data_IF_662561726195
#
_entry.id   IF_662561726195
#
_cell.length_a   1.000
_cell.length_b   1.000
_cell.length_c   1.000
_cell.angle_alpha   90.00
_cell.angle_beta   90.00
_cell.angle_gamma   90.00
#
_symmetry.space_group_name_H-M   'P 1'
#
loop_
_entity.id
_entity.type
_entity.pdbx_description
1 polymer ?
#
# COMPACT_ATOMS: atom_id res chain seq x y z
N UNK A 1 -35.69 2.91 3.19
CA UNK A 1 -34.41 2.59 3.31
C UNK A 1 -33.65 4.15 3.74
N UNK A 2 -33.19 4.76 4.53
CA UNK A 2 -32.72 5.91 4.69
C UNK A 2 -31.26 5.90 3.96
N UNK A 3 -31.07 6.42 2.96
CA UNK A 3 -29.49 6.56 1.99
C UNK A 3 -29.02 7.40 3.54
N UNK A 4 -28.27 6.98 4.28
CA UNK A 4 -27.18 7.20 4.57
C UNK A 4 -25.55 7.58 3.83
N UNK A 5 -26.08 8.90 3.34
CA UNK A 5 -24.67 9.36 2.67
C UNK A 5 -23.35 9.41 4.00
N UNK A 6 -22.82 8.75 3.99
CA UNK A 6 -22.15 7.59 5.16
C UNK A 6 -20.48 8.85 4.52
N UNK A 7 -20.47 10.02 5.34
CA UNK A 7 -19.10 10.98 4.80
C UNK A 7 -17.97 9.98 5.26
N UNK A 8 -17.61 10.00 3.68
CA UNK A 8 -16.21 9.67 3.48
C UNK A 8 -15.28 9.85 4.55
N UNK A 9 -15.05 10.94 5.26
CA UNK A 9 -14.54 10.87 6.30
C UNK A 9 -14.10 10.69 7.61
N UNK A 10 -15.67 10.37 7.74
CA UNK A 10 -15.83 9.70 8.74
C UNK A 10 -15.34 8.34 9.03
N UNK A 11 -16.06 7.42 7.64
CA UNK A 11 -15.17 5.70 7.67
C UNK A 11 -13.11 6.14 7.93
N UNK A 12 -13.04 7.13 7.08
CA UNK A 12 -11.39 7.11 7.07
C UNK A 12 -10.70 7.23 8.40
N UNK A 13 -11.06 7.66 9.10
CA UNK A 13 -11.01 7.01 11.20
C UNK A 13 -10.88 6.54 11.89
N UNK A 14 -11.71 5.80 11.81
CA UNK A 14 -12.07 4.17 12.52
C UNK A 14 -11.04 3.09 11.51
N UNK A 15 -10.95 3.25 10.15
CA UNK A 15 -9.83 2.48 9.55
C UNK A 15 -8.21 2.75 10.06
N UNK A 16 -7.72 3.74 10.53
CA UNK A 16 -6.28 4.50 10.93
C UNK A 16 -5.42 3.11 11.46
N UNK A 17 -6.26 2.36 12.91
CA UNK A 17 -5.73 1.78 13.90
C UNK A 17 -5.51 0.60 13.16
N UNK A 18 -6.47 -0.14 12.75
CA UNK A 18 -6.07 -1.19 11.66
C UNK A 18 -4.79 -1.31 10.99
N UNK A 19 -5.23 -0.11 10.20
CA UNK A 19 -3.83 -0.21 9.55
C UNK A 19 -2.36 0.11 9.38
N UNK A 20 -2.76 0.40 11.17
CA UNK A 20 -1.42 1.16 11.59
C UNK A 20 -0.94 -0.56 11.78
N UNK A 21 -1.66 -0.61 12.19
CA UNK A 21 -1.43 -2.20 13.45
C UNK A 21 -1.13 -3.68 12.23
N UNK A 22 -1.62 -3.35 10.82
CA UNK A 22 -1.05 -4.11 10.01
C UNK A 22 0.34 -3.42 9.71
N UNK A 23 0.84 -2.51 9.36
CA UNK A 23 2.14 -1.98 9.09
C UNK A 23 2.90 -2.18 10.29
N UNK A 24 2.71 -1.93 11.79
CA UNK A 24 3.31 -2.75 12.65
C UNK A 24 3.93 -3.91 12.82
N UNK A 25 2.65 -5.07 12.39
CA UNK A 25 2.93 -6.50 12.17
C UNK A 25 4.03 -6.89 11.01
N UNK A 26 3.89 -6.21 10.16
CA UNK A 26 4.95 -6.66 8.61
C UNK A 26 6.44 -6.24 9.63
N UNK A 27 7.33 -7.44 9.07
CA UNK A 27 8.51 -7.29 9.22
C UNK A 27 9.20 -6.90 8.46
N UNK A 28 10.55 -7.18 8.77
CA UNK A 28 11.42 -6.47 7.67
C UNK A 28 11.88 -7.67 6.53
N UNK A 29 11.77 -7.34 5.11
CA UNK A 29 12.61 -7.94 3.94
C UNK A 29 13.22 -7.30 3.37
N UNK A 30 14.49 -7.97 2.69
CA UNK A 30 15.33 -7.06 1.76
C UNK A 30 15.25 -8.07 0.59
N UNK A 31 14.47 -7.04 -0.68
CA UNK A 31 14.21 -7.34 -1.55
C UNK A 31 14.83 -6.69 -3.33
N UNK A 32 16.22 -7.51 -3.89
CA UNK A 32 16.52 -6.75 -4.67
C UNK A 32 15.90 -6.18 -5.81
N UNK A 33 15.13 -7.07 -6.21
CA UNK A 33 14.05 -6.70 -7.46
C UNK A 33 12.36 -6.63 -6.85
N UNK A 34 12.40 -5.37 -7.99
CA UNK A 34 11.06 -5.27 -7.22
C UNK A 34 9.51 -6.22 -8.29
N UNK A 35 10.23 -6.76 -8.86
CA UNK A 35 9.29 -7.98 -9.08
C UNK A 35 9.00 -8.54 -8.44
N UNK A 36 10.14 -9.50 -7.82
CA UNK A 36 10.44 -10.60 -6.74
C UNK A 36 9.61 -10.26 -5.34
N UNK A 37 9.37 -8.79 -4.96
CA UNK A 37 8.83 -8.14 -3.79
C UNK A 37 7.13 -8.24 -3.92
N UNK A 38 7.10 -8.65 -5.12
CA UNK A 38 5.54 -8.07 -5.25
C UNK A 38 4.58 -9.22 -4.88
N UNK A 39 4.70 -10.61 -5.19
CA UNK A 39 4.18 -11.68 -5.27
C UNK A 39 3.05 -11.95 -3.58
N UNK A 40 4.38 -12.37 -2.55
CA UNK A 40 4.89 -13.09 -1.09
C UNK A 40 5.06 -12.02 -0.67
N UNK A 41 5.89 -11.28 -0.32
CA UNK A 41 6.74 -10.24 0.36
C UNK A 41 5.84 -8.85 0.57
N UNK A 42 5.22 -8.21 0.29
CA UNK A 42 4.45 -7.70 0.14
C UNK A 42 3.32 -7.46 1.62
N UNK A 43 2.79 -8.74 1.34
CA UNK A 43 1.71 -9.43 2.37
C UNK A 43 2.31 -9.67 3.68
N UNK A 44 3.66 -10.03 3.88
CA UNK A 44 3.87 -10.16 5.20
C UNK A 44 5.14 -9.19 5.95
N UNK A 45 5.88 -8.81 4.91
CA UNK A 45 7.10 -7.53 4.91
C UNK A 45 6.67 -6.26 4.69
N UNK A 46 7.39 -5.33 5.15
CA UNK A 46 7.29 -3.72 4.76
C UNK A 46 8.60 -3.70 3.74
N UNK A 47 8.38 -3.59 2.15
CA UNK A 47 9.44 -4.00 1.20
C UNK A 47 10.04 -2.94 0.62
N UNK A 48 10.66 -1.90 0.74
CA UNK A 48 11.15 -0.83 -0.41
C UNK A 48 12.39 -1.34 -1.63
N UNK A 49 11.77 -1.89 -2.28
CA UNK A 49 12.45 -1.78 -3.58
C UNK A 49 14.13 -1.24 -3.85
N UNK A 50 15.17 -1.53 -3.62
CA UNK A 50 16.43 -1.01 -3.95
C UNK A 50 16.97 -0.18 -2.48
N UNK A 51 16.66 -0.42 -1.57
CA UNK A 51 17.10 -0.43 0.10
C UNK A 51 17.37 -1.68 0.30
N UNK A 52 18.59 -1.46 0.50
CA UNK A 52 19.30 -2.78 1.18
C UNK A 52 20.18 -2.83 2.14
N UNK A 53 20.05 -1.30 2.60
CA UNK A 53 20.32 -1.24 4.07
C UNK A 53 19.15 -0.94 5.50
N UNK A 54 19.42 -1.51 6.33
CA UNK A 54 18.37 -1.61 7.21
C UNK A 54 17.91 -0.71 7.61
N UNK A 55 18.81 0.50 8.33
CA UNK A 55 18.69 1.71 8.90
C UNK A 55 18.02 2.79 7.72
N UNK A 56 17.87 2.79 6.35
CA UNK A 56 17.12 3.53 4.97
C UNK A 56 15.84 2.74 5.60
N UNK A 57 15.56 1.32 5.40
CA UNK A 57 14.24 0.60 5.58
C UNK A 57 13.72 1.28 6.72
N UNK A 58 13.94 0.74 7.79
CA UNK A 58 13.51 1.69 9.67
C UNK A 58 13.20 2.81 9.01
N UNK A 59 14.05 3.74 8.66
CA UNK A 59 13.85 5.59 8.72
C UNK A 59 12.63 5.36 7.87
N UNK A 60 12.30 4.67 6.86
CA UNK A 60 11.20 4.98 5.78
C UNK A 60 10.11 4.63 6.71
N UNK A 61 10.28 3.33 7.07
CA UNK A 61 9.04 2.51 7.80
C UNK A 61 8.30 3.32 8.72
N UNK A 62 9.19 3.67 9.91
CA UNK A 62 8.51 4.58 11.00
C UNK A 62 7.97 5.87 10.62
N UNK A 63 8.74 6.52 9.39
CA UNK A 63 8.12 7.97 9.27
C UNK A 63 6.29 7.46 7.98
N UNK A 64 6.41 6.00 7.49
CA UNK A 64 5.40 5.75 7.10
C UNK A 64 3.92 5.26 8.23
N UNK A 65 4.66 4.65 8.95
CA UNK A 65 3.62 4.32 9.72
C UNK A 65 3.39 5.59 10.54
N UNK A 66 4.08 6.24 10.89
CA UNK A 66 3.75 7.68 12.01
C UNK A 66 3.00 8.54 10.76
N UNK A 67 3.37 8.77 9.43
CA UNK A 67 2.29 10.06 8.88
C UNK A 67 1.04 9.32 9.10
N UNK A 68 0.52 7.30 8.52
CA UNK A 68 -0.55 7.09 8.74
C UNK A 68 -1.00 6.94 9.88
N UNK A 69 -0.80 7.33 10.96
CA UNK A 69 -1.15 6.64 12.43
C UNK A 69 -1.62 8.70 12.48
N UNK A 70 -0.83 9.21 12.71
CA UNK A 70 -1.02 10.87 13.10
C UNK A 70 -1.50 11.63 11.98
N UNK A 71 -1.84 11.21 10.44
CA UNK A 71 -2.52 11.81 9.18
C UNK A 71 -1.40 12.89 8.76
N UNK A 72 -0.38 12.89 9.06
CA UNK A 72 0.88 13.84 8.59
C UNK A 72 0.41 13.80 6.80
N UNK A 73 0.07 14.79 6.47
CA UNK A 73 -0.27 15.82 4.89
C UNK A 73 1.24 14.84 3.97
N UNK A 74 0.91 14.53 2.56
CA UNK A 74 2.25 14.38 1.93
C UNK A 74 3.18 14.69 1.44
N UNK A 75 3.29 16.24 1.59
CA UNK A 75 4.62 17.22 1.64
C UNK A 75 5.01 17.29 2.60
N UNK A 76 4.41 17.06 3.86
CA UNK A 76 4.96 17.11 4.59
C UNK A 76 5.85 15.86 5.26
N UNK A 77 5.30 15.27 5.37
CA UNK A 77 6.12 13.48 5.04
C UNK A 77 7.72 13.52 3.85
N UNK A 78 7.22 13.91 2.80
CA UNK A 78 8.56 13.96 2.16
C UNK A 78 9.68 15.18 2.50
N UNK A 79 8.61 16.48 3.06
CA UNK A 79 10.20 17.20 3.58
C UNK A 79 10.79 16.75 5.12
N UNK A 80 10.18 16.00 5.89
CA UNK A 80 10.49 15.65 6.94
C UNK A 80 11.32 14.49 7.04
N UNK A 81 11.55 13.63 6.02
CA UNK A 81 12.26 11.93 5.36
C UNK A 81 12.88 12.74 4.83
N UNK A 82 13.05 13.31 3.68
CA UNK A 82 14.10 13.86 2.75
C UNK A 82 15.40 13.92 3.66
N UNK A 83 16.29 15.00 4.37
CA UNK A 83 16.62 15.24 4.88
C UNK A 83 17.42 13.85 5.54
N UNK A 84 16.82 13.12 6.26
CA UNK A 84 17.22 12.37 6.56
C UNK A 84 17.41 11.10 6.03
N UNK A 85 17.23 10.91 4.73
CA UNK A 85 17.28 10.25 3.94
C UNK A 85 19.00 10.74 3.29
N UNK A 86 18.55 12.13 2.95
CA UNK A 86 20.01 13.03 2.39
C UNK A 86 21.01 11.86 3.13
N UNK A 87 21.19 12.31 4.42
CA UNK A 87 22.39 12.24 5.73
C UNK A 87 22.66 11.28 5.56
N UNK A 88 21.86 9.66 5.18
CA UNK A 88 21.80 8.66 5.38
C UNK A 88 22.76 8.36 4.01
N UNK A 89 23.41 9.02 2.87
CA UNK A 89 23.21 8.84 1.61
C UNK A 89 22.19 8.20 0.51
N UNK A 90 20.84 7.56 0.87
CA UNK A 90 20.07 7.52 -0.01
C UNK A 90 19.18 8.11 -0.78
N UNK A 91 20.16 9.82 -2.03
CA UNK A 91 18.83 10.22 -2.29
C UNK A 91 19.83 10.13 -3.80
N UNK A 92 18.78 10.74 -4.69
CA UNK A 92 19.16 10.80 -5.89
C UNK A 92 19.57 9.47 -6.64
N UNK A 93 20.57 9.94 -7.73
CA UNK A 93 21.07 9.09 -8.63
C UNK A 93 22.45 8.75 -8.43
N UNK A 94 22.25 7.29 -8.66
CA UNK A 94 24.15 6.92 -8.33
C UNK A 94 24.48 5.97 -9.06
N UNK A 95 26.04 5.82 -9.51
CA UNK A 95 26.23 4.82 -10.81
C UNK A 95 26.70 3.51 -9.44
N UNK A 96 25.92 2.18 -10.05
CA UNK A 96 26.16 1.28 -9.64
C UNK A 96 27.07 0.13 -10.57
N UNK A 97 27.92 -0.25 -10.92
CA UNK A 97 28.91 -1.01 -11.09
C UNK A 97 28.30 -2.49 -11.43
N UNK A 98 27.55 -3.10 -11.73
CA UNK A 98 27.29 -4.54 -11.87
C UNK A 98 27.94 -5.40 -11.63
N UNK A 99 28.08 -6.86 -11.51
CA UNK A 99 28.86 -7.58 -11.44
C UNK A 99 29.46 -7.98 -12.86
N UNK A 100 29.25 -7.76 -14.31
CA UNK A 100 29.40 -7.97 -15.24
C UNK A 100 30.50 -6.70 -15.47
N UNK A 101 30.11 -5.87 -14.47
CA UNK A 101 31.26 -4.36 -15.16
C UNK A 101 30.54 -3.13 -15.61
N UNK A 102 28.95 -3.66 -16.20
CA UNK A 102 28.14 -2.23 -16.65
C UNK A 102 27.61 -1.73 -15.85
N UNK A 103 28.66 -0.41 -15.90
CA UNK A 103 27.82 0.62 -15.46
C UNK A 103 25.74 1.21 -15.20
N UNK A 104 25.47 0.56 -13.78
CA UNK A 104 23.68 1.09 -13.80
C UNK A 104 23.15 2.80 -13.37
N UNK A 105 23.09 3.74 -14.14
CA UNK A 105 22.39 4.80 -13.17
C UNK A 105 21.17 3.99 -12.50
N UNK A 106 21.29 4.06 -11.06
CA UNK A 106 20.27 4.04 -10.38
C UNK A 106 19.39 5.23 -9.44
N UNK A 107 18.17 5.19 -9.47
CA UNK A 107 17.25 6.30 -8.75
C UNK A 107 17.47 5.72 -7.25
N UNK A 108 18.02 6.64 -6.09
CA UNK A 108 17.57 5.85 -4.72
C UNK A 108 16.35 6.69 -4.42
N UNK A 109 16.72 7.53 -3.17
CA UNK A 109 15.91 8.39 -3.09
C UNK A 109 15.12 9.39 -3.67
N UNK A 110 13.58 9.83 -3.93
CA UNK A 110 13.21 11.44 -4.60
C UNK A 110 11.85 11.45 -4.24
N UNK A 111 11.68 12.83 -4.18
CA UNK A 111 10.20 13.34 -3.83
C UNK A 111 9.03 12.47 -4.69
N UNK A 112 9.04 11.82 -5.77
CA UNK A 112 7.87 11.23 -6.42
C UNK A 112 8.16 9.71 -6.36
N UNK A 113 9.39 9.25 -5.83
CA UNK A 113 9.45 7.70 -5.12
C UNK A 113 8.86 7.88 -3.36
N UNK A 114 8.99 9.18 -2.93
CA UNK A 114 8.56 9.04 -1.59
C UNK A 114 6.96 9.22 -1.47
N UNK A 115 6.32 9.84 -2.07
CA UNK A 115 4.72 9.40 -2.29
C UNK A 115 4.09 8.52 -2.60
N UNK A 116 4.87 7.60 -3.83
CA UNK A 116 4.64 6.58 -4.31
C UNK A 116 4.55 5.52 -3.11
N UNK A 117 6.02 5.87 -2.35
CA UNK A 117 6.30 4.81 -0.82
C UNK A 117 4.77 4.94 -0.03
N UNK A 118 4.29 6.16 0.01
CA UNK A 118 3.33 6.60 1.48
C UNK A 118 1.85 6.37 0.37
N UNK A 119 1.81 6.58 -0.76
CA UNK A 119 0.21 6.20 -1.20
C UNK A 119 0.12 4.91 -1.01
N UNK A 120 1.25 3.77 -1.48
CA UNK A 120 1.13 2.40 -1.96
C UNK A 120 0.88 1.97 -0.45
N UNK A 121 1.83 2.35 0.67
CA UNK A 121 1.62 1.51 1.56
C UNK A 121 0.46 1.99 2.45
N UNK A 122 -0.20 3.02 2.22
CA UNK A 122 -1.20 4.24 2.89
C UNK A 122 -2.64 2.96 2.24
N UNK A 123 -2.59 2.63 0.84
CA UNK A 123 -3.62 2.10 0.58
C UNK A 123 -3.58 0.78 0.61
N UNK A 124 -2.37 -0.28 0.35
CA UNK A 124 -2.69 -1.51 1.17
C UNK A 124 -2.61 -1.89 2.57
N UNK A 125 -2.52 -1.32 3.19
CA UNK A 125 -2.92 -0.67 5.02
C UNK A 125 -4.19 -0.78 5.08
N UNK A 126 -5.20 0.02 4.49
CA UNK A 126 -6.39 0.49 4.27
C UNK A 126 -7.10 -0.73 3.92
N UNK A 127 -6.82 -1.62 2.76
CA UNK A 127 -7.08 -2.87 2.14
C UNK A 127 -7.15 -3.72 3.44
N UNK A 128 -6.06 -4.12 4.13
CA UNK A 128 -5.79 -5.25 5.08
C UNK A 128 -6.80 -5.07 6.00
N UNK A 129 -6.96 -3.60 6.48
CA UNK A 129 -7.58 -3.27 8.09
C UNK A 129 -9.03 -3.85 7.31
N UNK A 130 -9.69 -3.26 6.23
CA UNK A 130 -10.97 -3.44 5.82
C UNK A 130 -11.03 -4.93 5.29
N UNK A 131 -10.09 -5.55 4.74
CA UNK A 131 -10.37 -7.11 5.15
C UNK A 131 -10.49 -7.96 6.31
N UNK A 132 -9.84 -7.75 7.39
CA UNK A 132 -9.90 -8.24 8.59
C UNK A 132 -11.45 -7.17 9.12
N UNK A 133 -12.11 -6.43 9.06
CA UNK A 133 -12.93 -6.26 9.64
C UNK A 133 -14.11 -7.25 8.92
N UNK A 134 -14.13 -7.16 7.18
CA UNK A 134 -14.99 -7.47 6.40
C UNK A 134 -15.48 -9.08 7.12
N UNK A 135 -13.76 -10.33 7.36
CA UNK A 135 -13.71 -11.26 7.83
C UNK A 135 -14.50 -11.48 9.05
N UNK A 136 -14.33 -10.17 10.19
CA UNK A 136 -14.76 -10.63 11.46
C UNK A 136 -16.13 -10.58 11.36
N UNK A 137 -16.74 -9.63 10.51
CA UNK A 137 -18.30 -9.60 10.53
C UNK A 137 -19.24 -10.50 9.48
N UNK A 138 -18.19 -12.03 8.73
CA UNK A 138 -18.40 -12.79 8.30
C UNK A 138 -19.72 -13.31 7.49
N UNK A 139 -20.00 -13.92 9.45
CA UNK A 139 -21.50 -14.64 9.82
C UNK A 139 -22.47 -14.22 9.74
N UNK A 140 -22.77 -12.60 9.79
CA UNK A 140 -23.61 -11.51 9.86
C UNK A 140 -23.69 -11.27 8.27
N UNK A 141 -22.53 -10.77 7.66
CA UNK A 141 -22.93 -10.06 6.55
C UNK A 141 -21.84 -10.59 5.37
N UNK A 142 -22.36 -12.27 5.05
CA UNK A 142 -21.25 -13.06 4.30
C UNK A 142 -21.23 -12.61 2.43
N UNK A 143 -21.87 -11.72 2.55
CA UNK A 143 -21.79 -11.38 1.12
C UNK A 143 -21.23 -9.80 0.76
N UNK A 144 -19.78 -9.73 -0.20
CA UNK A 144 -19.29 -9.08 -0.91
C UNK A 144 -19.45 -8.21 -1.70
N UNK A 145 -19.68 -6.56 -2.21
CA UNK A 145 -19.55 -6.06 -3.62
C UNK A 145 -18.27 -5.63 -3.60
N UNK A 146 -18.14 -6.09 -4.92
CA UNK A 146 -17.08 -5.40 -5.73
C UNK A 146 -17.02 -3.92 -5.95
N UNK A 147 -16.63 -2.75 -5.87
CA UNK A 147 -16.17 -1.75 -6.23
C UNK A 147 -15.53 -1.01 -7.14
N UNK A 148 -15.27 -0.56 -8.37
CA UNK A 148 -15.01 -0.06 -9.46
C UNK A 148 -14.64 1.34 -9.21
N UNK A 149 -13.82 2.23 -9.02
CA UNK A 149 -14.06 3.58 -9.78
C UNK A 149 -14.24 3.96 -11.40
N UNK A 150 -15.59 4.08 -11.87
CA UNK A 150 -16.09 4.19 -13.19
C UNK A 150 -14.99 5.40 -13.69
N UNK A 151 -14.08 5.42 -13.74
CA UNK A 151 -13.15 6.62 -14.94
C UNK A 151 -12.13 6.29 -15.31
N UNK A 152 -11.45 6.63 -16.50
CA UNK A 152 -10.71 5.92 -17.79
C UNK A 152 -9.14 5.59 -17.31
N UNK A 153 -8.96 5.58 -15.82
CA UNK A 153 -7.74 5.17 -14.92
C UNK A 153 -7.58 4.15 -14.62
N UNK A 154 -9.20 3.68 -14.61
CA UNK A 154 -9.36 1.98 -14.22
C UNK A 154 -9.57 0.80 -15.11
N UNK A 155 -8.63 -0.32 -14.41
CA UNK A 155 -8.76 -1.40 -15.80
C UNK A 155 -9.71 -2.00 -16.49
N UNK A 156 -9.52 -2.36 -17.63
CA UNK A 156 -11.20 -3.06 -17.89
C UNK A 156 -11.75 -4.31 -17.18
N UNK A 157 -10.68 -5.21 -16.64
CA UNK A 157 -10.91 -6.33 -15.93
C UNK A 157 -11.30 -5.56 -14.58
N UNK A 158 -11.04 -4.77 -13.92
CA UNK A 158 -11.67 -4.07 -12.70
C UNK A 158 -13.16 -3.78 -13.07
N UNK A 159 -12.99 -3.04 -13.95
CA UNK A 159 -14.81 -2.74 -13.67
C UNK A 159 -15.46 -3.79 -14.89
N UNK A 160 -15.55 -4.92 -15.15
CA UNK A 160 -16.22 -5.73 -15.26
C UNK A 160 -16.53 -6.80 -14.03
N UNK A 161 -16.02 -6.22 -13.01
CA UNK A 161 -16.60 -6.78 -11.51
C UNK A 161 -17.31 -5.90 -10.76
N UNK A 162 -17.32 -4.60 -11.50
CA UNK A 162 -18.48 -3.44 -10.62
C UNK A 162 -19.49 -4.02 -10.60
N UNK A 163 -19.87 -3.77 -9.32
CA UNK A 163 -21.59 -4.31 -8.40
C UNK A 163 -21.78 -5.48 -8.36
N UNK A 164 -20.50 -6.71 -8.95
CA UNK A 164 -20.73 -8.04 -8.79
C UNK A 164 -20.68 -7.90 -7.28
N UNK A 165 -21.35 -9.38 -6.97
CA UNK A 165 -21.29 -9.39 -5.79
C UNK A 165 -21.37 -10.92 -5.55
N UNK A 166 -20.23 -11.50 -4.02
CA UNK A 166 -19.71 -12.76 -4.04
C UNK A 166 -19.61 -13.20 -2.77
N UNK A 167 -19.88 -14.09 -2.02
CA UNK A 167 -19.88 -14.80 -0.98
C UNK A 167 -18.41 -14.66 -0.27
N UNK A 168 -18.25 -14.04 1.21
CA UNK A 168 -16.54 -13.63 1.54
C UNK A 168 -15.82 -15.20 1.07
N UNK A 169 -16.39 -16.64 0.58
CA UNK A 169 -15.50 -17.75 1.00
C UNK A 169 -15.13 -18.32 -0.61
N UNK A 170 -15.96 -17.05 -1.51
CA UNK A 170 -15.98 -17.32 -3.18
C UNK A 170 -14.06 -17.34 -3.26
N UNK A 171 -14.21 -18.36 -4.03
CA UNK A 171 -12.33 -17.95 -4.44
C UNK A 171 -11.74 -17.09 -5.53
N UNK A 172 -12.96 -16.44 -6.26
CA UNK A 172 -12.63 -14.66 -6.71
C UNK A 172 -12.15 -14.28 -5.56
N UNK A 173 -12.15 -14.22 -4.19
CA UNK A 173 -11.53 -13.42 -3.68
C UNK A 173 -10.19 -13.89 -3.28
N UNK A 174 -9.35 -14.68 -3.93
CA UNK A 174 -7.90 -15.13 -3.96
C UNK A 174 -7.45 -14.34 -5.11
N UNK A 175 -7.79 -13.88 -5.65
CA UNK A 175 -7.35 -13.03 -7.08
C UNK A 175 -7.84 -11.73 -7.36
N UNK A 176 -9.07 -11.06 -7.10
CA UNK A 176 -9.53 -10.01 -7.03
C UNK A 176 -10.00 -9.26 -5.43
N UNK A 177 -9.02 -10.14 -4.87
CA UNK A 177 -9.61 -8.84 -3.08
C UNK A 177 -8.80 -7.83 -2.95
N UNK A 178 -8.67 -6.38 -3.53
CA UNK A 178 -8.19 -5.18 -3.26
C UNK A 178 -7.10 -5.18 -2.35
N UNK A 179 -5.81 -4.94 -2.80
CA UNK A 179 -5.59 -3.60 -4.04
C UNK A 179 -5.26 -5.05 -5.19
N UNK A 180 -5.82 -4.87 -6.65
CA UNK A 180 -5.37 -5.69 -7.44
C UNK A 180 -4.21 -5.23 -8.29
N UNK A 181 -2.95 -4.62 -7.66
CA UNK A 181 -2.00 -4.41 -8.28
C UNK A 181 -1.89 -2.66 -8.15
N UNK A 182 -0.74 -2.41 -8.98
CA UNK A 182 -0.16 -0.73 -8.70
C UNK A 182 -1.37 0.30 -8.81
N UNK A 183 -1.58 1.02 -7.67
CA UNK A 183 -2.53 2.24 -7.99
C UNK A 183 -3.60 1.62 -7.82
N UNK A 184 -4.11 0.81 -7.51
CA UNK A 184 -5.69 0.39 -7.64
C UNK A 184 -5.83 1.50 -6.31
N UNK A 185 -7.86 1.55 -7.05
CA UNK A 185 -8.43 2.42 -6.43
C UNK A 185 -10.02 1.49 -6.08
N UNK A 186 -10.15 0.49 -6.08
CA UNK A 186 -11.21 -0.16 -6.16
C UNK A 186 -11.20 -0.77 -4.52
N UNK A 187 -12.48 -1.21 -3.99
CA UNK A 187 -12.75 -1.69 -2.78
C UNK A 187 -13.92 -2.88 -2.65
N UNK A 188 -13.93 -3.74 -1.95
CA UNK A 188 -15.10 -4.76 -1.79
C UNK A 188 -15.59 -3.81 -0.53
N UNK A 189 -17.37 -3.78 -0.90
CA UNK A 189 -18.25 -3.52 0.87
C UNK A 189 -18.72 -4.89 0.90
N UNK A 190 -19.21 -4.67 1.98
CA UNK A 190 -20.13 -5.70 2.90
C UNK A 190 -21.43 -4.85 3.02
#
# INVERSE_FOLDING_TARGET
MPTANLDMRELLRMEPKLAVDYLKAKGYAIAWNWQEALEDAHARAFTVAKVTRMDILETIRTATVEAIEKGIPEREYINNLRPKLEALGWWGKVKVSNTNGTEQTIQLGSPRRLQTILRTNKITAYHAARYAEQMANADEQPYWQYLAIKDSRTRASHLALHEKVYRYDDPIWDVMYPPNGWNCRCRCVR
#
